data_IF_138771320386
#
_entry.id   IF_138771320386
#
_cell.length_a   1.000
_cell.length_b   1.000
_cell.length_c   1.000
_cell.angle_alpha   90.00
_cell.angle_beta   90.00
_cell.angle_gamma   90.00
#
_symmetry.space_group_name_H-M   'P 1'
#
loop_
_entity.id
_entity.type
_entity.pdbx_description
1 polymer ?
#
# COMPACT_ATOMS: atom_id res chain seq x y z
N UNK A 1 -3.89 37.45 20.16
CA UNK A 1 -4.88 36.32 19.40
C UNK A 1 -4.00 35.27 18.86
N UNK A 2 -3.55 34.33 19.40
CA UNK A 2 -2.31 33.38 17.82
C UNK A 2 -3.13 32.76 16.88
N UNK A 3 -2.79 32.61 15.76
CA UNK A 3 -3.53 32.33 14.88
C UNK A 3 -3.69 30.47 15.31
N UNK A 4 -5.27 30.62 15.30
CA UNK A 4 -5.56 28.44 15.70
C UNK A 4 -5.05 28.44 14.33
N UNK A 5 -4.11 27.41 14.61
CA UNK A 5 -3.90 26.39 13.43
C UNK A 5 -4.54 25.41 13.52
N UNK A 6 -5.52 25.50 12.36
CA UNK A 6 -6.32 24.79 11.96
C UNK A 6 -5.81 23.48 11.78
N UNK A 7 -4.93 23.08 11.27
CA UNK A 7 -4.05 22.04 11.15
C UNK A 7 -4.35 20.85 12.20
N UNK A 8 -3.38 21.87 13.14
CA UNK A 8 -3.49 21.22 14.86
C UNK A 8 -4.84 20.88 15.14
N UNK A 9 -5.86 21.81 15.35
CA UNK A 9 -7.36 21.78 15.48
C UNK A 9 -8.20 20.11 14.88
N UNK A 10 -7.87 20.38 13.75
CA UNK A 10 -8.59 19.07 13.08
C UNK A 10 -7.55 17.99 13.42
N UNK A 11 -6.33 17.85 13.70
CA UNK A 11 -5.62 16.57 13.87
C UNK A 11 -5.98 16.09 15.43
N UNK A 12 -6.22 17.06 16.16
CA UNK A 12 -6.78 16.68 17.32
C UNK A 12 -8.15 16.59 17.66
N UNK A 13 -9.01 16.88 16.82
CA UNK A 13 -10.33 16.49 16.61
C UNK A 13 -10.48 15.09 16.20
N UNK A 14 -9.43 14.51 15.12
CA UNK A 14 -9.62 13.07 14.61
C UNK A 14 -9.02 12.04 15.65
N UNK A 15 -7.95 12.49 16.32
CA UNK A 15 -7.16 11.56 17.12
C UNK A 15 -8.03 11.48 18.24
N UNK A 16 -9.05 12.74 18.68
CA UNK A 16 -9.91 12.61 19.62
C UNK A 16 -11.15 11.45 19.16
N UNK A 17 -11.83 11.50 18.41
CA UNK A 17 -12.41 10.76 17.46
C UNK A 17 -12.35 9.25 17.53
N UNK A 18 -11.18 8.90 16.82
CA UNK A 18 -10.24 7.39 16.84
C UNK A 18 -9.99 7.10 18.49
N UNK A 19 -9.87 7.88 19.21
CA UNK A 19 -10.45 7.57 20.87
C UNK A 19 -10.88 7.46 21.21
N UNK A 20 -12.39 8.24 21.01
CA UNK A 20 -13.55 8.04 21.64
C UNK A 20 -14.50 6.74 21.03
N UNK A 21 -13.65 6.11 19.51
CA UNK A 21 -14.40 4.91 19.42
C UNK A 21 -13.47 3.54 20.32
N UNK A 22 -12.85 4.29 21.06
CA UNK A 22 -12.08 3.03 21.89
C UNK A 22 -11.86 3.25 23.12
N UNK A 23 -12.49 4.39 23.91
CA UNK A 23 -12.74 4.98 25.15
C UNK A 23 -14.15 4.71 26.38
N UNK A 24 -13.67 4.56 27.07
CA UNK A 24 -15.49 4.34 28.27
C UNK A 24 -15.83 5.68 28.22
N UNK A 25 -16.97 5.49 28.74
CA UNK A 25 -17.74 6.82 28.69
C UNK A 25 -17.30 7.59 29.51
N UNK A 26 -16.71 7.60 30.49
CA UNK A 26 -16.11 8.99 31.30
C UNK A 26 -15.08 9.73 31.11
N UNK A 27 -14.20 9.07 30.02
CA UNK A 27 -13.36 9.69 29.55
C UNK A 27 -13.93 10.53 28.30
N UNK A 28 -14.72 10.50 27.85
CA UNK A 28 -15.90 10.85 26.43
C UNK A 28 -16.29 12.64 27.43
N UNK A 29 -16.94 12.11 28.52
CA UNK A 29 -17.45 13.42 29.23
C UNK A 29 -16.24 14.49 29.65
N UNK A 30 -14.77 13.97 29.86
CA UNK A 30 -14.00 14.79 30.03
C UNK A 30 -13.27 15.64 29.44
N UNK A 31 -13.61 15.63 27.60
CA UNK A 31 -13.08 15.48 26.64
C UNK A 31 -14.04 16.59 26.23
N UNK A 32 -15.60 16.72 26.21
CA UNK A 32 -16.22 17.36 25.76
C UNK A 32 -16.43 18.99 26.70
N UNK A 33 -15.84 18.56 28.27
CA UNK A 33 -15.90 19.69 29.05
C UNK A 33 -14.90 20.39 28.78
N UNK A 34 -13.56 19.58 28.33
CA UNK A 34 -12.27 20.48 28.34
C UNK A 34 -12.24 21.28 26.94
N UNK A 35 -12.68 20.80 25.82
CA UNK A 35 -12.51 21.31 24.51
C UNK A 35 -13.61 21.82 23.70
N UNK A 36 -14.90 22.43 24.59
CA UNK A 36 -16.12 22.74 24.11
C UNK A 36 -16.90 22.06 22.72
N UNK A 37 -16.48 20.90 22.21
CA UNK A 37 -17.53 20.47 21.35
C UNK A 37 -18.30 19.82 22.02
N UNK A 38 -19.76 20.71 21.36
CA UNK A 38 -21.22 19.98 21.38
C UNK A 38 -21.14 18.36 21.06
N UNK A 39 -22.01 17.63 22.35
CA UNK A 39 -22.55 16.54 22.21
C UNK A 39 -23.57 16.22 20.67
N UNK A 40 -23.97 17.08 20.07
CA UNK A 40 -24.68 17.07 18.64
C UNK A 40 -23.76 16.76 17.46
N UNK A 41 -22.50 17.72 17.45
CA UNK A 41 -21.24 18.13 16.62
C UNK A 41 -20.71 16.81 16.63
N UNK A 42 -20.33 16.16 18.14
CA UNK A 42 -20.07 14.72 17.66
C UNK A 42 -21.06 14.19 17.75
N UNK A 43 -22.11 13.12 18.02
CA UNK A 43 -22.58 12.28 17.43
C UNK A 43 -22.61 13.05 15.63
N UNK A 44 -23.10 13.82 15.09
CA UNK A 44 -22.89 14.00 13.76
C UNK A 44 -21.88 13.76 13.13
N UNK A 45 -20.78 13.94 13.77
CA UNK A 45 -19.02 13.51 13.71
C UNK A 45 -19.01 11.77 13.53
N UNK A 46 -19.50 11.32 14.76
CA UNK A 46 -19.98 9.72 14.45
C UNK A 46 -20.42 8.76 13.67
N UNK A 47 -21.38 9.99 13.11
CA UNK A 47 -22.38 9.23 11.85
C UNK A 47 -21.79 9.16 10.67
N UNK A 48 -20.31 9.87 10.73
CA UNK A 48 -19.87 10.20 9.03
C UNK A 48 -19.29 9.04 9.28
N UNK A 49 -19.17 8.61 7.60
CA UNK A 49 -18.31 7.72 7.17
C UNK A 49 -16.90 8.58 6.83
N UNK A 50 -15.92 7.72 7.08
CA UNK A 50 -14.50 8.46 7.11
C UNK A 50 -14.50 8.85 5.64
N UNK A 51 -15.00 8.38 4.34
CA UNK A 51 -14.72 9.10 3.26
C UNK A 51 -15.64 10.64 3.46
N UNK A 52 -16.88 11.16 4.39
CA UNK A 52 -16.64 12.49 4.47
C UNK A 52 -16.37 12.94 5.48
N UNK A 53 -15.17 12.45 6.03
CA UNK A 53 -14.69 13.41 6.66
C UNK A 53 -13.73 13.53 6.29
N UNK A 54 -13.08 12.74 5.34
CA UNK A 54 -12.19 13.05 4.25
C UNK A 54 -12.60 14.62 3.33
N UNK A 55 -14.01 14.49 3.07
CA UNK A 55 -14.24 15.68 2.41
C UNK A 55 -14.39 16.75 2.78
N UNK A 56 -14.54 16.91 4.39
CA UNK A 56 -14.60 17.49 5.30
C UNK A 56 -13.36 18.22 5.66
N UNK A 57 -12.15 17.49 5.74
CA UNK A 57 -10.90 17.83 5.83
C UNK A 57 -10.27 18.61 4.79
N UNK A 58 -10.80 17.97 2.91
CA UNK A 58 -10.43 18.53 2.15
C UNK A 58 -10.85 20.46 2.00
N UNK A 59 -12.36 20.65 2.22
CA UNK A 59 -13.21 21.36 2.44
C UNK A 59 -13.13 22.78 3.10
N UNK A 60 -11.97 22.46 4.06
CA UNK A 60 -11.53 23.03 5.36
C UNK A 60 -9.61 23.36 5.19
N UNK A 61 -9.32 22.70 3.69
CA UNK A 61 -7.75 22.90 4.10
C UNK A 61 -6.83 22.57 4.55
N UNK A 62 -7.79 21.61 5.69
CA UNK A 62 -6.60 20.88 6.42
C UNK A 62 -6.05 19.64 6.08
N UNK A 63 -5.32 19.88 5.13
CA UNK A 63 -4.80 18.46 4.43
C UNK A 63 -3.33 17.85 4.82
N UNK A 64 -3.00 18.35 5.62
CA UNK A 64 -1.61 17.94 6.02
C UNK A 64 -1.51 16.55 6.83
N UNK A 65 -1.90 16.66 8.42
CA UNK A 65 -2.00 15.55 9.08
C UNK A 65 -3.37 14.71 9.46
N UNK A 66 -4.52 15.77 9.49
CA UNK A 66 -5.64 15.00 9.14
C UNK A 66 -5.90 14.06 8.01
N UNK A 67 -5.35 14.30 6.77
CA UNK A 67 -5.58 13.31 5.88
C UNK A 67 -4.68 12.01 6.31
N UNK A 68 -3.47 12.25 6.48
CA UNK A 68 -2.49 11.27 6.71
C UNK A 68 -3.06 9.81 7.72
N UNK A 69 -3.32 10.66 9.16
CA UNK A 69 -4.51 9.81 10.00
C UNK A 69 -5.89 8.97 9.35
N UNK A 70 -6.38 9.86 8.24
CA UNK A 70 -7.11 9.22 8.04
C UNK A 70 -6.98 8.11 7.36
N UNK A 71 -6.06 8.30 6.17
CA UNK A 71 -5.74 7.18 5.06
C UNK A 71 -5.00 5.88 5.88
N UNK A 72 -4.27 6.13 6.68
CA UNK A 72 -3.94 5.11 7.68
C UNK A 72 -5.83 4.14 8.65
N UNK A 73 -6.09 5.34 9.00
CA UNK A 73 -7.43 4.65 9.59
C UNK A 73 -8.32 3.91 8.82
N UNK A 74 -8.51 4.31 7.39
CA UNK A 74 -8.70 3.74 6.05
C UNK A 74 -8.61 2.75 5.73
N UNK A 75 -6.78 2.77 5.62
CA UNK A 75 -6.31 1.93 5.00
C UNK A 75 -6.01 1.68 3.94
N UNK A 76 -6.00 3.64 2.94
CA UNK A 76 -5.93 4.20 1.94
C UNK A 76 -4.03 4.72 2.03
N UNK A 77 -4.08 4.68 2.76
CA UNK A 77 -2.28 5.00 3.51
C UNK A 77 -1.28 4.03 2.61
N UNK A 78 -0.30 4.32 1.95
CA UNK A 78 0.60 3.24 1.07
C UNK A 78 1.50 2.81 2.84
N UNK A 79 1.52 1.35 2.96
CA UNK A 79 2.59 0.96 4.02
C UNK A 79 3.42 1.43 3.36
N UNK A 80 4.62 1.58 4.61
CA UNK A 80 5.80 1.82 4.08
C UNK A 80 7.00 0.54 3.55
N UNK A 81 6.68 -0.01 3.95
CA UNK A 81 7.06 -1.44 3.57
C UNK A 81 6.75 -2.16 1.88
N UNK A 82 5.35 -1.70 1.44
CA UNK A 82 5.09 -1.44 0.14
C UNK A 82 5.89 -0.55 -1.02
N UNK A 83 6.22 0.00 -0.73
CA UNK A 83 7.07 1.73 -1.32
C UNK A 83 7.65 1.24 -2.24
N UNK A 84 9.00 0.24 -1.55
CA UNK A 84 9.96 -0.14 -2.58
C UNK A 84 9.63 -0.76 -3.95
N UNK A 85 8.39 -1.80 -3.32
CA UNK A 85 7.68 -2.78 -4.88
C UNK A 85 7.11 -1.84 -5.67
N UNK A 86 6.25 -0.77 -5.06
CA UNK A 86 5.37 0.22 -5.88
C UNK A 86 6.29 1.26 -6.44
N UNK A 87 7.06 1.25 -6.13
CA UNK A 87 8.47 2.48 -6.85
C UNK A 87 8.51 1.48 -8.32
N UNK A 88 9.35 0.51 -8.27
CA UNK A 88 9.45 -0.77 -9.17
C UNK A 88 8.48 -1.09 -9.60
N UNK A 89 6.51 -0.19 -9.92
CA UNK A 89 5.41 -0.93 -10.72
C UNK A 89 5.77 -2.01 -10.74
N UNK A 90 5.15 -2.91 -9.10
CA UNK A 90 4.55 -4.31 -8.41
C UNK A 90 3.26 -3.98 -9.02
N UNK A 91 2.36 -5.19 -9.58
CA UNK A 91 1.67 -4.95 -10.07
C UNK A 91 0.75 -5.74 -9.23
N UNK A 92 -1.25 -5.36 -8.95
CA UNK A 92 -2.25 -5.82 -8.19
C UNK A 92 -1.90 -7.33 -8.07
N UNK A 93 -1.50 -8.37 -9.05
CA UNK A 93 -1.66 -9.88 -8.76
C UNK A 93 -0.22 -9.80 -7.39
N UNK A 94 1.48 -9.53 -7.88
CA UNK A 94 2.10 -9.39 -7.15
C UNK A 94 1.55 -9.27 -5.57
N UNK A 95 0.95 -7.80 -5.63
CA UNK A 95 0.57 -7.41 -4.21
C UNK A 95 -0.70 -8.26 -3.73
N UNK A 96 -1.10 -8.59 -4.68
CA UNK A 96 -2.28 -9.85 -3.63
C UNK A 96 -1.62 -10.93 -3.16
N UNK A 97 -0.68 -11.53 -3.87
CA UNK A 97 0.00 -12.63 -3.57
C UNK A 97 0.67 -12.88 -2.40
N UNK A 98 1.76 -11.38 -1.82
CA UNK A 98 2.37 -11.64 -0.74
C UNK A 98 1.90 -10.73 0.07
N UNK A 99 1.44 -9.84 0.31
CA UNK A 99 0.53 -9.02 1.02
C UNK A 99 -0.67 -8.69 1.19
N UNK A 100 -1.02 -9.52 0.78
CA UNK A 100 -2.92 -9.65 0.39
C UNK A 100 -3.86 -8.57 -0.13
N UNK A 101 -3.06 -7.70 -0.45
CA UNK A 101 -3.65 -6.31 -0.28
C UNK A 101 -5.04 -6.61 -1.82
N UNK A 102 -6.50 -5.75 -0.98
CA UNK A 102 -7.08 -5.82 -2.29
C UNK A 102 -7.22 -4.94 -3.68
N UNK A 103 -7.73 -5.07 -4.43
CA UNK A 103 -8.15 -4.78 -5.89
C UNK A 103 -8.44 -2.90 -5.53
N UNK A 104 -9.15 -2.62 -4.58
CA UNK A 104 -9.39 -1.13 -4.16
C UNK A 104 -8.34 -0.13 -3.65
N UNK A 105 -7.36 -1.04 -1.99
CA UNK A 105 -6.29 -0.40 -2.08
C UNK A 105 -5.35 -0.59 -2.96
N UNK A 106 -4.95 -1.70 -3.80
CA UNK A 106 -4.22 -0.83 -4.81
C UNK A 106 -3.95 0.15 -5.64
N UNK A 107 -5.26 0.28 -6.29
CA UNK A 107 -5.64 1.25 -6.99
C UNK A 107 -5.42 3.06 -6.32
N UNK A 108 -5.72 2.79 -4.81
CA UNK A 108 -5.26 4.17 -3.98
C UNK A 108 -3.80 3.73 -3.93
N UNK A 109 -2.90 2.49 -3.83
CA UNK A 109 -1.23 3.05 -3.29
C UNK A 109 -0.81 3.18 -5.08
N UNK A 110 -1.43 2.85 -5.77
CA UNK A 110 -0.70 2.87 -7.08
C UNK A 110 -0.80 4.16 -7.65
N UNK A 111 -1.53 5.06 -7.32
CA UNK A 111 -1.99 6.54 -7.82
C UNK A 111 -1.00 7.35 -7.09
N UNK A 112 -0.73 7.23 -5.72
CA UNK A 112 0.19 7.93 -4.89
C UNK A 112 1.98 7.55 -5.15
N UNK A 113 1.94 7.00 -5.18
CA UNK A 113 3.88 6.34 -6.01
C UNK A 113 3.86 6.52 -7.25
N UNK A 114 4.63 7.72 -7.91
CA UNK A 114 5.10 7.80 -9.51
C UNK A 114 5.84 7.12 -9.87
N UNK A 115 5.86 6.27 -11.31
CA UNK A 115 6.50 5.15 -11.44
C UNK A 115 7.59 5.79 -12.34
N UNK A 116 8.39 5.68 -12.68
CA UNK A 116 9.36 5.95 -13.40
C UNK A 116 8.94 5.71 -14.87
N UNK A 117 9.15 6.10 -15.41
CA UNK A 117 8.90 5.65 -17.54
C UNK A 117 10.07 4.30 -17.37
N UNK A 118 11.25 4.51 -17.22
CA UNK A 118 11.86 3.42 -17.37
C UNK A 118 11.23 1.96 -16.63
N UNK A 119 10.59 2.13 -16.43
CA UNK A 119 9.90 0.98 -15.04
C UNK A 119 8.38 0.62 -15.43
N UNK A 120 8.00 0.94 -16.57
CA UNK A 120 6.55 0.65 -17.22
C UNK A 120 6.73 -0.53 -18.01
N UNK A 121 7.53 -1.50 -18.19
CA UNK A 121 7.51 -2.62 -18.67
C UNK A 121 6.85 -3.06 -18.47
N UNK A 122 6.15 -4.02 -19.35
CA UNK A 122 5.10 -5.35 -18.64
C UNK A 122 5.72 -6.99 -18.46
N UNK A 123 6.65 -6.87 -19.68
CA UNK A 123 7.43 -7.88 -20.14
C UNK A 123 8.71 -7.86 -19.89
N UNK A 124 9.97 -9.16 -19.31
CA UNK A 124 11.01 -8.99 -19.37
C UNK A 124 11.58 -7.79 -20.88
N UNK A 125 12.64 -6.98 -20.85
CA UNK A 125 13.14 -6.76 -22.04
C UNK A 125 13.97 -8.00 -22.69
N UNK A 126 14.42 -8.52 -23.88
CA UNK A 126 15.39 -9.43 -24.27
C UNK A 126 16.47 -9.42 -23.84
N UNK A 127 17.33 -8.53 -23.99
CA UNK A 127 18.35 -8.05 -23.47
C UNK A 127 18.63 -8.57 -21.88
N UNK A 128 18.02 -8.59 -21.45
CA UNK A 128 17.19 -8.86 -20.17
C UNK A 128 17.18 -10.60 -19.56
N UNK A 129 16.55 -11.19 -20.30
CA UNK A 129 15.56 -12.64 -20.25
C UNK A 129 17.01 -13.48 -19.40
N UNK A 130 18.27 -13.18 -20.10
CA UNK A 130 18.95 -14.80 -19.53
C UNK A 130 19.31 -14.28 -18.20
N UNK A 131 19.75 -13.23 -17.74
CA UNK A 131 20.11 -12.48 -16.41
C UNK A 131 19.10 -12.97 -15.50
N UNK A 132 17.91 -11.92 -16.19
CA UNK A 132 16.50 -12.66 -15.17
C UNK A 132 15.81 -14.24 -14.43
N UNK A 133 16.41 -14.77 -15.96
CA UNK A 133 16.05 -16.44 -15.33
C UNK A 133 17.47 -16.83 -14.63
N UNK A 134 18.41 -16.31 -14.39
CA UNK A 134 19.87 -16.82 -13.74
C UNK A 134 19.49 -16.80 -12.35
N UNK A 135 19.00 -15.25 -11.95
CA UNK A 135 18.60 -14.88 -10.70
C UNK A 135 17.56 -15.87 -10.14
N UNK A 136 16.52 -16.07 -11.12
CA UNK A 136 15.19 -16.82 -10.55
C UNK A 136 15.69 -18.24 -10.03
N UNK A 137 16.73 -18.97 -10.88
CA UNK A 137 17.40 -20.11 -10.19
C UNK A 137 17.67 -19.73 -9.14
N UNK A 138 18.74 -19.04 -9.32
CA UNK A 138 19.87 -18.92 -8.43
C UNK A 138 18.87 -18.89 -7.06
N UNK A 139 17.62 -18.01 -6.50
CA UNK A 139 16.93 -17.50 -5.53
C UNK A 139 16.54 -18.58 -5.48
N UNK A 140 15.35 -19.19 -6.17
CA UNK A 140 14.21 -19.58 -6.45
C UNK A 140 14.19 -21.57 -6.21
N UNK A 141 15.69 -21.83 -6.38
CA UNK A 141 16.06 -23.26 -7.28
C UNK A 141 15.45 -23.56 -8.49
N UNK A 142 16.15 -24.93 -8.87
CA UNK A 142 15.91 -25.19 -9.99
C UNK A 142 14.82 -26.26 -9.56
N UNK A 143 13.33 -26.35 -10.30
CA UNK A 143 11.67 -27.40 -10.76
C UNK A 143 12.34 -27.95 -11.89
N UNK A 144 12.08 -29.18 -11.82
CA UNK A 144 11.92 -30.20 -13.45
C UNK A 144 10.57 -30.17 -13.28
N UNK A 145 10.08 -29.92 -14.82
CA UNK A 145 8.81 -30.37 -15.34
C UNK A 145 8.85 -32.37 -15.32
N UNK A 146 7.69 -32.64 -14.67
CA UNK A 146 7.12 -33.99 -14.90
C UNK A 146 7.88 -34.57 -15.99
N UNK A 147 7.94 -35.13 -16.97
CA UNK A 147 8.19 -35.99 -17.94
C UNK A 147 8.94 -34.80 -19.06
N UNK A 148 9.72 -34.23 -18.49
CA UNK A 148 10.71 -32.99 -19.48
C UNK A 148 11.86 -33.19 -18.91
N UNK A 149 12.86 -32.97 -19.89
CA UNK A 149 14.28 -32.77 -19.69
C UNK A 149 14.71 -31.32 -18.93
N UNK A 150 13.93 -30.52 -19.57
CA UNK A 150 13.67 -28.89 -18.90
C UNK A 150 13.81 -28.79 -17.72
N UNK A 151 14.90 -27.72 -17.43
CA UNK A 151 14.71 -27.29 -15.91
C UNK A 151 14.25 -25.74 -16.19
N UNK A 152 13.37 -25.07 -14.69
CA UNK A 152 12.80 -24.05 -14.65
C UNK A 152 13.17 -23.77 -13.69
N UNK A 153 13.16 -21.80 -12.70
CA UNK A 153 13.10 -21.46 -11.39
C UNK A 153 11.69 -21.72 -10.73
N UNK A 154 11.85 -22.63 -9.72
CA UNK A 154 10.97 -23.08 -8.78
C UNK A 154 10.06 -21.66 -8.43
N UNK A 155 9.16 -21.19 -8.66
CA UNK A 155 8.45 -20.10 -8.77
C UNK A 155 7.68 -19.85 -7.04
N UNK A 156 7.35 -20.88 -6.83
CA UNK A 156 6.57 -21.30 -5.84
C UNK A 156 7.52 -21.06 -4.16
N UNK A 157 8.79 -21.15 -4.40
CA UNK A 157 9.79 -20.66 -3.95
C UNK A 157 10.51 -19.14 -3.30
N UNK A 158 10.00 -18.59 -4.51
CA UNK A 158 10.61 -17.30 -4.25
C UNK A 158 9.63 -16.41 -3.02
N UNK A 159 10.46 -15.56 -2.59
CA UNK A 159 9.67 -15.00 -1.49
C UNK A 159 9.69 -13.38 -2.35
N UNK A 160 9.18 -12.29 -1.83
CA UNK A 160 8.91 -11.05 -2.37
C UNK A 160 10.43 -10.33 -2.38
N UNK A 161 11.15 -10.72 -1.62
CA UNK A 161 12.38 -10.01 -1.15
C UNK A 161 13.24 -10.63 -2.93
N UNK A 162 13.21 -11.79 -3.14
CA UNK A 162 14.12 -12.00 -3.62
C UNK A 162 13.35 -11.33 -5.75
N UNK A 163 12.51 -11.33 -5.38
CA UNK A 163 11.83 -10.60 -6.75
C UNK A 163 12.07 -9.54 -6.75
N UNK A 164 12.07 -8.37 -5.44
CA UNK A 164 12.89 -6.75 -5.22
C UNK A 164 14.11 -6.74 -5.74
N UNK A 165 15.26 -7.91 -5.20
CA UNK A 165 16.39 -8.08 -5.31
C UNK A 165 16.81 -8.43 -6.82
N UNK A 166 15.99 -9.51 -7.84
CA UNK A 166 15.98 -9.33 -9.41
C UNK A 166 15.46 -7.73 -9.81
N UNK A 167 14.54 -7.12 -9.74
CA UNK A 167 13.96 -6.16 -10.39
C UNK A 167 15.08 -4.71 -10.12
N UNK A 168 15.98 -4.70 -8.59
CA UNK A 168 17.06 -3.68 -8.61
C UNK A 168 18.18 -4.04 -9.03
N UNK A 169 18.45 -5.59 -9.38
CA UNK A 169 19.69 -6.10 -9.97
C UNK A 169 19.29 -5.51 -11.85
N UNK A 170 18.63 -6.33 -11.83
CA UNK A 170 18.74 -5.97 -13.38
C UNK A 170 18.13 -4.59 -14.07
N UNK A 171 17.73 -3.29 -12.79
CA UNK A 171 16.92 -2.89 -12.78
C UNK A 171 15.65 -2.72 -14.04
N UNK A 172 14.78 -3.27 -13.86
CA UNK A 172 13.27 -3.84 -14.19
C UNK A 172 12.58 -3.87 -13.58
N UNK A 173 11.33 -3.73 -14.12
CA UNK A 173 10.07 -3.58 -12.91
C UNK A 173 9.53 -5.25 -12.44
N UNK A 174 8.93 -5.02 -11.30
CA UNK A 174 8.50 -6.02 -10.54
C UNK A 174 7.73 -6.68 -11.68
N UNK A 175 6.40 -6.21 -12.17
CA UNK A 175 5.47 -6.36 -13.20
C UNK A 175 6.16 -7.59 -14.48
N UNK A 176 7.35 -6.75 -14.98
CA UNK A 176 8.05 -7.59 -15.71
C UNK A 176 8.17 -9.06 -15.45
N UNK A 177 9.32 -9.21 -14.66
CA UNK A 177 9.34 -10.44 -13.53
C UNK A 177 8.15 -11.32 -13.48
N UNK A 178 7.06 -10.77 -12.78
CA UNK A 178 5.83 -11.34 -11.95
C UNK A 178 5.11 -12.01 -13.53
N UNK A 179 5.34 -11.46 -14.51
CA UNK A 179 4.75 -11.99 -15.63
C UNK A 179 5.36 -12.99 -15.98
N UNK A 180 6.33 -13.06 -15.99
CA UNK A 180 7.33 -14.59 -16.35
C UNK A 180 7.13 -15.64 -15.47
N UNK A 181 6.67 -15.32 -13.91
CA UNK A 181 6.55 -16.28 -12.65
C UNK A 181 5.62 -17.05 -13.18
N UNK A 182 4.41 -15.87 -13.28
CA UNK A 182 2.72 -16.55 -13.83
C UNK A 182 2.59 -17.83 -14.77
N UNK A 183 3.68 -17.50 -15.58
CA UNK A 183 3.52 -18.42 -17.45
C UNK A 183 4.21 -19.78 -16.76
N UNK A 184 4.85 -19.48 -15.98
CA UNK A 184 5.67 -21.00 -15.27
C UNK A 184 4.95 -21.83 -13.92
N UNK A 185 4.40 -20.79 -13.52
CA UNK A 185 3.34 -21.06 -12.37
C UNK A 185 2.19 -21.87 -12.99
N UNK A 186 1.74 -21.73 -13.82
CA UNK A 186 1.02 -22.36 -15.02
C UNK A 186 1.27 -23.54 -15.84
N UNK A 187 2.38 -23.26 -15.39
CA UNK A 187 3.28 -25.15 -16.46
C UNK A 187 3.52 -25.85 -15.16
N UNK A 188 3.70 -25.82 -14.24
CA UNK A 188 3.90 -26.67 -13.00
C UNK A 188 2.87 -26.99 -12.62
#
# INVERSE_FOLDING_TARGET
MSKIDIDLEISRNLLMKITEMSISPEHRQALIDQYGVSPQRLRHMASMSAADILEMARSRQAQGAAAKILEQCLGTAVPSELVPYLELNACRAFIRHFFGGTAKQYASWAAKVPIDEGLRQRVVPPDKEAEVYHLLCEYAGTFQRSGSFCKEPNVVALTHQNILGIAQTCEISIRAIWSECEKWKKLS
#
